data_IF_851227800050
#
_entry.id   IF_851227800050
#
_cell.length_a   1.000
_cell.length_b   1.000
_cell.length_c   1.000
_cell.angle_alpha   90.00
_cell.angle_beta   90.00
_cell.angle_gamma   90.00
#
_symmetry.space_group_name_H-M   'P 1'
#
loop_
_entity.id
_entity.type
_entity.pdbx_description
1 polymer ?
#
# COMPACT_ATOMS: atom_id res chain seq x y z
N UNK A 1 16.13 -14.56 -0.09
CA UNK A 1 16.05 -15.25 -1.84
C UNK A 1 14.61 -15.22 -2.18
N UNK A 2 13.62 -15.66 -1.27
CA UNK A 2 11.98 -15.88 -1.83
C UNK A 2 11.36 -14.58 -1.16
N UNK A 3 11.61 -14.07 -0.25
CA UNK A 3 11.36 -12.83 0.42
C UNK A 3 11.48 -11.66 -0.51
N UNK A 4 12.03 -11.55 -1.06
CA UNK A 4 12.76 -10.36 -1.93
C UNK A 4 12.41 -10.24 -3.51
N UNK A 5 12.05 -11.67 -4.16
CA UNK A 5 10.97 -11.77 -4.89
C UNK A 5 9.65 -11.19 -4.78
N UNK A 6 9.22 -11.87 -3.76
CA UNK A 6 7.72 -11.15 -3.01
C UNK A 6 7.19 -10.20 -2.66
N UNK A 7 8.27 -9.24 -1.79
CA UNK A 7 8.21 -7.98 -1.69
C UNK A 7 8.67 -7.19 -2.64
N UNK A 8 9.76 -6.96 -2.77
CA UNK A 8 10.26 -5.90 -4.24
C UNK A 8 10.48 -5.85 -5.60
N UNK A 9 10.05 -6.84 -5.97
CA UNK A 9 9.81 -6.88 -7.47
C UNK A 9 8.70 -7.02 -7.93
N UNK A 10 8.56 -5.56 -8.95
CA UNK A 10 7.48 -4.98 -9.46
C UNK A 10 6.77 -6.09 -11.02
N UNK A 11 7.95 -6.61 -11.48
CA UNK A 11 7.89 -7.95 -12.24
C UNK A 11 7.20 -8.70 -12.34
N UNK A 12 7.03 -9.09 -10.71
CA UNK A 12 6.48 -10.53 -10.34
C UNK A 12 4.84 -10.15 -10.36
N UNK A 13 3.93 -11.09 -10.35
CA UNK A 13 2.37 -11.11 -10.49
C UNK A 13 1.97 -11.45 -8.64
N UNK A 14 1.84 -10.24 -8.29
CA UNK A 14 1.10 -10.11 -6.85
C UNK A 14 2.38 -10.30 -5.90
N UNK A 15 3.65 -9.75 -6.28
CA UNK A 15 4.45 -9.03 -5.39
C UNK A 15 3.99 -8.15 -4.38
N UNK A 16 4.32 -7.77 -3.48
CA UNK A 16 3.75 -6.37 -2.53
C UNK A 16 4.11 -5.18 -3.46
N UNK A 17 4.69 -5.03 -4.07
CA UNK A 17 5.08 -3.53 -5.10
C UNK A 17 4.56 -3.50 -6.26
N UNK A 18 3.87 -4.78 -6.65
CA UNK A 18 3.54 -5.14 -8.14
C UNK A 18 1.80 -4.68 -7.42
N UNK A 19 1.36 -5.61 -6.15
CA UNK A 19 0.15 -5.12 -5.50
C UNK A 19 -0.48 -3.59 -5.02
N UNK A 20 0.84 -3.08 -4.49
CA UNK A 20 0.46 -1.48 -4.32
C UNK A 20 0.52 -0.58 -5.61
N UNK A 21 1.72 -0.81 -6.35
CA UNK A 21 1.59 -0.28 -7.45
C UNK A 21 -0.10 -0.24 -8.53
N UNK A 22 -0.77 -1.19 -8.30
CA UNK A 22 -2.32 -1.51 -8.79
C UNK A 22 -3.22 -0.33 -7.90
N UNK A 23 -3.06 -1.10 -6.56
CA UNK A 23 -3.73 -0.02 -5.51
C UNK A 23 -3.33 1.24 -5.81
N UNK A 24 -2.51 2.09 -5.81
CA UNK A 24 -2.46 3.64 -5.80
C UNK A 24 -2.85 4.12 -7.44
N UNK A 25 -2.86 3.15 -8.39
CA UNK A 25 -3.55 3.03 -9.63
C UNK A 25 -5.04 3.45 -9.88
N UNK A 26 -5.35 2.07 -8.90
CA UNK A 26 -7.42 2.22 -8.80
C UNK A 26 -7.30 3.43 -7.85
N UNK A 27 -6.76 3.88 -6.80
CA UNK A 27 -7.29 5.08 -5.99
C UNK A 27 -6.82 6.46 -7.13
N UNK A 28 -5.82 6.34 -7.93
CA UNK A 28 -6.20 7.56 -8.47
C UNK A 28 -7.45 7.84 -9.62
N UNK A 29 -7.60 6.72 -9.87
CA UNK A 29 -8.34 6.97 -10.91
C UNK A 29 -10.52 6.87 -10.42
N UNK A 30 -10.48 6.53 -9.42
CA UNK A 30 -11.60 6.43 -8.35
C UNK A 30 -11.50 7.39 -7.50
N UNK A 31 -10.51 8.70 -7.51
CA UNK A 31 -10.45 9.69 -6.65
C UNK A 31 -11.86 10.51 -6.71
N UNK A 32 -11.76 11.45 -5.09
CA UNK A 32 -13.13 12.21 -5.25
C UNK A 32 -12.53 13.38 -4.31
N UNK A 33 -13.75 13.94 -3.54
CA UNK A 33 -13.63 15.64 -3.10
C UNK A 33 -12.72 15.09 -1.24
N UNK A 34 -13.00 13.93 -0.94
CA UNK A 34 -12.88 12.99 0.52
C UNK A 34 -11.14 12.26 0.26
N UNK A 35 -11.62 11.76 -0.69
CA UNK A 35 -9.84 10.54 -1.09
C UNK A 35 -8.68 11.07 -0.80
N UNK A 36 -8.57 12.50 -0.50
CA UNK A 36 -6.97 13.15 -0.68
C UNK A 36 -6.01 12.65 1.12
N UNK A 37 -6.44 12.00 1.74
CA UNK A 37 -5.29 11.52 2.57
C UNK A 37 -5.10 10.22 2.63
N UNK A 38 -6.52 9.36 1.76
CA UNK A 38 -6.31 7.91 1.75
C UNK A 38 -5.43 7.40 0.42
N UNK A 39 -5.35 8.62 -0.63
CA UNK A 39 -4.26 8.56 -1.33
C UNK A 39 -2.88 8.76 -1.17
N UNK A 40 -2.66 9.98 -0.42
CA UNK A 40 -1.42 10.57 -0.03
C UNK A 40 -0.68 8.65 0.98
N UNK A 41 -2.10 8.31 2.02
CA UNK A 41 -1.36 7.11 2.72
C UNK A 41 -0.57 6.21 1.69
N UNK A 42 -1.82 5.93 0.51
CA UNK A 42 -1.17 4.93 -0.35
C UNK A 42 -0.04 4.79 -1.14
N UNK A 43 0.21 6.26 -1.32
CA UNK A 43 1.42 7.12 -1.93
C UNK A 43 2.38 6.88 -1.04
N UNK A 44 2.43 7.30 -0.24
CA UNK A 44 3.46 6.98 1.14
C UNK A 44 3.84 5.65 1.39
N UNK A 45 2.93 4.47 1.35
CA UNK A 45 3.68 3.02 1.90
C UNK A 45 4.27 2.23 0.51
N UNK A 46 3.35 2.87 -0.77
CA UNK A 46 4.36 2.38 -1.81
C UNK A 46 5.33 2.73 -2.24
N UNK A 47 5.53 4.19 -1.99
CA UNK A 47 7.41 4.38 -2.36
C UNK A 47 8.29 4.17 -0.73
N UNK A 48 7.89 3.56 0.07
CA UNK A 48 8.40 2.94 1.01
C UNK A 48 9.03 1.84 0.76
N UNK A 49 7.85 0.87 0.18
CA UNK A 49 8.16 -0.52 -0.54
C UNK A 49 9.46 -0.28 -2.09
N UNK A 50 8.79 1.19 -2.94
CA UNK A 50 9.46 1.22 -4.02
C UNK A 50 10.81 1.38 -3.97
N UNK A 51 11.27 1.90 -2.67
CA UNK A 51 12.29 2.25 -2.62
C UNK A 51 13.36 1.50 -1.44
N UNK A 52 12.19 0.35 -0.86
CA UNK A 52 13.11 0.20 0.30
C UNK A 52 14.25 -1.02 -0.42
N UNK A 53 15.49 -1.55 0.64
CA UNK A 53 16.29 -2.17 0.39
C UNK A 53 16.15 -3.51 1.11
N UNK A 54 16.23 -4.88 0.61
CA UNK A 54 16.31 -6.06 0.99
C UNK A 54 16.95 -5.79 2.71
N UNK A 55 18.17 -5.29 2.59
CA UNK A 55 19.34 -5.51 3.54
C UNK A 55 18.56 -4.87 4.82
N UNK A 56 17.66 -3.82 4.77
CA UNK A 56 17.50 -2.47 6.06
C UNK A 56 16.08 -3.71 6.31
N UNK A 57 15.35 -4.50 5.40
CA UNK A 57 14.55 -5.27 6.04
C UNK A 57 14.88 -6.49 6.80
N UNK A 58 15.48 -7.27 6.06
CA UNK A 58 16.27 -8.05 6.87
C UNK A 58 16.96 -7.41 8.22
N UNK A 59 17.36 -6.82 8.34
CA UNK A 59 18.13 -5.94 9.88
C UNK A 59 16.93 -5.82 10.72
N UNK A 60 15.73 -5.29 10.47
CA UNK A 60 14.67 -4.82 11.31
C UNK A 60 14.00 -6.51 11.45
N UNK A 61 14.16 -7.57 10.54
CA UNK A 61 13.19 -9.03 10.96
C UNK A 61 12.38 -8.94 10.12
N UNK A 62 12.15 -10.19 9.21
CA UNK A 62 11.14 -10.46 8.39
C UNK A 62 9.58 -10.36 8.42
N UNK A 63 9.25 -10.90 10.27
CA UNK A 63 8.10 -11.20 10.74
C UNK A 63 7.74 -9.78 10.98
N UNK A 64 8.58 -8.72 12.06
CA UNK A 64 8.12 -7.76 12.24
C UNK A 64 8.08 -7.02 11.45
N UNK A 65 8.76 -6.58 10.42
CA UNK A 65 8.46 -5.80 8.79
C UNK A 65 7.48 -5.64 8.35
N UNK A 66 7.15 -7.27 8.21
CA UNK A 66 5.59 -7.85 7.45
C UNK A 66 4.29 -7.63 8.25
N UNK A 67 4.40 -7.56 9.70
CA UNK A 67 3.56 -7.37 10.95
C UNK A 67 3.07 -6.16 10.58
N UNK A 68 4.11 -5.00 11.07
CA UNK A 68 4.05 -3.76 10.67
C UNK A 68 3.27 -3.06 9.05
N UNK A 69 3.89 -4.04 8.00
CA UNK A 69 3.26 -3.37 7.07
C UNK A 69 1.90 -3.95 7.25
N UNK A 70 1.60 -5.04 7.25
CA UNK A 70 0.28 -5.36 7.53
C UNK A 70 -0.66 -4.65 7.85
N UNK A 71 -0.37 -3.98 9.07
CA UNK A 71 -1.07 -3.12 9.91
C UNK A 71 -1.55 -1.47 9.21
N UNK A 72 -0.53 -1.30 8.36
CA UNK A 72 -0.75 0.17 7.30
C UNK A 72 -1.88 -0.15 6.32
N UNK A 73 -1.49 -1.59 5.93
CA UNK A 73 -2.86 -2.07 5.17
C UNK A 73 -4.03 -1.88 5.16
N UNK A 74 -3.94 -2.16 6.95
CA UNK A 74 -5.08 -2.59 7.32
C UNK A 74 -5.99 -1.15 7.55
N UNK A 75 -4.96 0.13 8.14
CA UNK A 75 -5.32 1.75 8.37
C UNK A 75 -5.76 2.19 6.63
N UNK A 76 -4.54 1.68 5.81
CA UNK A 76 -5.36 2.22 3.90
C UNK A 76 -6.79 1.48 3.87
N UNK A 77 -7.09 0.33 4.21
CA UNK A 77 -8.62 -0.82 4.05
C UNK A 77 -9.13 0.35 4.75
N UNK A 78 -9.33 0.68 5.94
CA UNK A 78 -9.89 1.35 6.61
C UNK A 78 -10.57 3.13 6.25
N UNK A 79 -9.05 3.70 5.25
CA UNK A 79 -9.29 4.81 4.81
C UNK A 79 -10.19 4.84 3.45
N UNK A 80 -9.56 3.66 2.54
CA UNK A 80 -11.09 3.17 1.47
C UNK A 80 -11.94 2.78 1.73
N UNK A 81 -12.35 2.17 2.86
CA UNK A 81 -14.30 1.69 3.04
C UNK A 81 -14.58 3.25 3.13
N UNK A 82 -13.85 3.82 4.35
CA UNK A 82 -14.69 5.39 4.52
C UNK A 82 -14.94 6.75 3.53
N UNK A 83 -13.44 6.78 2.42
CA UNK A 83 -13.56 7.75 1.50
C UNK A 83 -14.05 7.37 0.17
N UNK A 84 -14.25 6.11 -0.11
CA UNK A 84 -14.44 5.67 -1.50
C UNK A 84 -15.49 4.83 -1.11
N UNK A 85 -16.40 4.04 -0.49
CA UNK A 85 -17.90 3.35 -0.53
C UNK A 85 -19.05 3.44 0.64
N UNK A 86 -18.54 4.80 1.17
CA UNK A 86 -19.47 5.00 1.65
C UNK A 86 -20.51 6.10 0.66
N UNK A 87 -22.03 5.61 0.68
CA UNK A 87 -22.93 7.12 0.27
C UNK A 87 -22.11 8.66 0.26
N UNK A 88 -22.15 8.95 -1.01
CA UNK A 88 -21.88 10.78 -0.92
C UNK A 88 -23.37 11.17 -0.69
N UNK A 89 -23.27 11.25 0.46
CA UNK A 89 -24.71 12.46 0.62
C UNK A 89 -24.56 13.63 0.12
N UNK A 90 -25.89 13.75 -1.17
CA UNK A 90 -25.76 14.74 -2.16
C UNK A 90 -25.96 15.78 -1.24
N UNK A 91 -25.82 16.78 -0.95
CA UNK A 91 -26.50 18.48 -0.89
C UNK A 91 -27.18 19.17 -1.09
#
# INVERSE_FOLDING_TARGET
RVAELLILRSDMPRSLLASMDEVVAILSTVRNSQSAETERRAGKLHADLRYARIEDIFSVGLHAWLTNFLERIGDLGNGISQDFLVPLEVA
#
